data_IF_493368534460
#
_entry.id   IF_493368534460
#
_cell.length_a   1.000
_cell.length_b   1.000
_cell.length_c   1.000
_cell.angle_alpha   90.00
_cell.angle_beta   90.00
_cell.angle_gamma   90.00
#
_symmetry.space_group_name_H-M   'P 1'
#
loop_
_entity.id
_entity.type
_entity.pdbx_description
1 polymer ?
#
# COMPACT_ATOMS: atom_id res chain seq x y z
N UNK A 1 10.98 18.97 16.74
CA UNK A 1 12.28 17.67 15.81
C UNK A 1 11.88 18.35 14.07
N UNK A 2 10.58 18.49 13.49
CA UNK A 2 10.62 19.00 12.59
C UNK A 2 10.82 19.66 11.82
N UNK A 3 11.35 21.31 13.16
CA UNK A 3 11.71 23.00 12.71
C UNK A 3 13.66 22.28 12.62
N UNK A 4 13.87 21.63 13.38
CA UNK A 4 15.39 21.64 13.13
C UNK A 4 15.72 20.46 11.49
N UNK A 5 15.21 19.78 11.37
CA UNK A 5 15.50 18.99 10.20
C UNK A 5 15.20 20.06 8.53
N UNK A 6 14.08 20.77 8.93
CA UNK A 6 14.16 22.16 7.74
C UNK A 6 15.16 22.93 7.86
N UNK A 7 15.62 22.85 8.66
CA UNK A 7 17.09 24.03 8.77
C UNK A 7 17.67 23.22 7.72
N UNK A 8 18.34 22.21 8.23
CA UNK A 8 18.97 20.92 7.77
C UNK A 8 19.20 20.73 6.08
N UNK A 9 17.89 20.43 5.41
CA UNK A 9 17.32 20.53 4.38
C UNK A 9 17.78 22.10 3.67
N UNK A 10 16.81 23.08 4.25
CA UNK A 10 17.87 24.32 3.61
C UNK A 10 19.20 24.54 3.59
N UNK A 11 19.91 24.05 4.35
CA UNK A 11 21.39 24.38 4.44
C UNK A 11 21.66 23.59 3.45
N UNK A 12 21.03 22.47 3.48
CA UNK A 12 22.14 21.41 1.93
C UNK A 12 21.86 21.74 1.03
N UNK A 13 20.00 22.42 0.82
CA UNK A 13 20.10 23.20 -0.75
C UNK A 13 20.71 24.35 -0.82
N UNK A 14 21.45 25.11 0.13
CA UNK A 14 22.40 26.18 -0.19
C UNK A 14 23.63 25.66 -0.68
N UNK A 15 24.06 24.63 -0.33
CA UNK A 15 25.41 23.86 -1.19
C UNK A 15 25.39 24.51 -2.76
N UNK A 16 26.50 24.64 -3.11
CA UNK A 16 26.86 25.12 -4.79
C UNK A 16 26.25 23.95 -5.95
N UNK A 17 26.81 22.75 -5.12
CA UNK A 17 26.56 21.61 -6.03
C UNK A 17 25.20 21.28 -6.07
N UNK A 18 24.41 21.11 -4.53
CA UNK A 18 22.74 21.18 -4.83
C UNK A 18 22.24 21.97 -5.52
N UNK A 19 22.73 23.52 -5.12
CA UNK A 19 21.89 24.34 -6.42
C UNK A 19 22.52 24.20 -7.48
N UNK A 20 23.51 23.81 -8.72
CA UNK A 20 23.63 23.25 -9.37
C UNK A 20 22.88 22.20 -10.24
N UNK A 21 22.25 20.99 -8.83
CA UNK A 21 21.20 19.88 -9.18
C UNK A 21 20.63 20.63 -9.59
N UNK A 22 19.36 21.61 -8.22
CA UNK A 22 18.62 22.30 -8.48
C UNK A 22 17.79 22.99 -9.67
N UNK A 23 19.19 23.61 -10.09
CA UNK A 23 18.70 24.43 -11.63
C UNK A 23 19.18 23.34 -12.91
N UNK A 24 19.72 22.31 -12.78
CA UNK A 24 19.74 21.23 -13.59
C UNK A 24 18.09 20.96 -13.97
N UNK A 25 17.46 20.31 -12.63
CA UNK A 25 16.04 19.71 -12.47
C UNK A 25 15.14 20.55 -13.13
N UNK A 26 14.95 21.96 -12.76
CA UNK A 26 14.47 22.81 -13.32
C UNK A 26 14.18 23.09 -14.79
N UNK A 27 15.60 23.20 -15.44
CA UNK A 27 16.35 23.11 -16.69
C UNK A 27 15.48 21.90 -17.49
N UNK A 28 14.98 20.54 -16.57
CA UNK A 28 14.52 19.40 -17.30
C UNK A 28 15.48 18.74 -18.05
N UNK A 29 16.83 19.65 -17.39
CA UNK A 29 18.20 18.16 -17.79
C UNK A 29 17.80 16.11 -17.07
N UNK A 30 18.04 15.26 -17.98
CA UNK A 30 17.77 13.99 -17.96
C UNK A 30 18.92 13.36 -18.57
N UNK A 31 19.33 12.32 -18.67
CA UNK A 31 19.73 12.22 -17.15
C UNK A 31 20.62 13.06 -16.15
N UNK A 32 21.01 13.00 -14.55
CA UNK A 32 21.57 13.80 -13.86
C UNK A 32 22.67 12.93 -13.22
N UNK A 33 23.73 12.63 -13.38
CA UNK A 33 24.79 11.68 -12.83
C UNK A 33 25.32 12.57 -11.48
N UNK A 34 25.14 12.07 -9.88
CA UNK A 34 25.56 12.44 -8.71
C UNK A 34 26.03 11.27 -8.33
N UNK A 35 27.68 11.38 -7.42
CA UNK A 35 28.31 10.64 -7.41
C UNK A 35 29.29 10.97 -5.77
N UNK A 36 30.07 10.38 -5.43
CA UNK A 36 30.50 10.47 -4.21
C UNK A 36 29.76 10.56 -2.85
N UNK A 37 28.65 10.01 -3.07
CA UNK A 37 27.59 9.64 -1.40
C UNK A 37 27.30 9.00 -1.04
N UNK A 38 27.64 8.66 0.01
CA UNK A 38 27.64 7.27 0.89
C UNK A 38 25.87 7.60 1.10
N UNK A 39 25.36 6.31 1.78
CA UNK A 39 24.03 6.10 1.72
C UNK A 39 22.95 7.08 2.66
N UNK A 40 23.71 7.56 4.23
CA UNK A 40 23.03 8.28 4.50
C UNK A 40 23.17 10.02 3.90
N UNK A 41 24.10 10.40 2.97
CA UNK A 41 24.28 11.51 2.15
C UNK A 41 23.11 11.38 0.63
N UNK A 42 23.01 10.11 0.94
CA UNK A 42 21.87 10.40 -0.29
C UNK A 42 20.50 10.64 -0.36
N UNK A 43 20.37 10.21 1.38
CA UNK A 43 18.82 10.09 1.74
C UNK A 43 18.81 11.79 2.28
N UNK A 44 19.70 12.21 2.45
CA UNK A 44 20.13 14.13 2.76
C UNK A 44 19.93 14.53 1.65
N UNK A 45 20.42 14.56 0.73
CA UNK A 45 20.51 15.13 -0.55
C UNK A 45 18.62 14.72 -1.46
N UNK A 46 18.32 13.70 -1.39
CA UNK A 46 17.11 13.51 -2.06
C UNK A 46 15.88 13.99 -0.50
N UNK A 47 16.43 14.05 0.39
CA UNK A 47 15.51 15.07 1.06
C UNK A 47 15.09 16.64 1.07
N UNK A 48 16.50 16.98 0.70
CA UNK A 48 17.01 18.79 0.30
C UNK A 48 16.01 18.83 -1.27
N UNK A 49 16.37 17.60 -2.19
CA UNK A 49 15.42 17.99 -3.15
C UNK A 49 14.06 17.65 -3.07
N UNK A 50 13.26 17.01 -2.14
CA UNK A 50 12.25 16.97 -2.26
C UNK A 50 11.54 18.10 -1.56
N UNK A 51 12.29 18.56 -0.41
CA UNK A 51 11.91 19.72 0.49
C UNK A 51 11.81 20.94 -0.23
N UNK A 52 12.85 21.31 -1.59
CA UNK A 52 12.56 22.51 -2.45
C UNK A 52 11.95 22.25 -3.56
N UNK A 53 11.67 20.97 -4.10
CA UNK A 53 10.98 20.92 -5.26
C UNK A 53 9.25 20.68 -5.10
N UNK A 54 9.12 19.98 -4.08
CA UNK A 54 7.98 19.13 -3.94
C UNK A 54 7.09 18.33 -4.49
N UNK A 55 8.53 18.02 -5.53
CA UNK A 55 7.84 16.59 -6.64
C UNK A 55 7.56 15.64 -6.12
N UNK A 56 6.76 14.47 -6.50
CA UNK A 56 6.65 13.36 -6.19
C UNK A 56 7.76 12.78 -6.68
N UNK A 57 8.81 11.50 -5.53
CA UNK A 57 9.86 11.13 -5.58
C UNK A 57 9.52 9.67 -6.14
N UNK A 58 10.18 9.05 -6.95
CA UNK A 58 10.34 7.67 -6.84
C UNK A 58 11.84 7.10 -6.71
N UNK A 59 11.89 6.03 -5.93
CA UNK A 59 13.58 6.33 -5.31
C UNK A 59 13.60 4.03 -5.68
N UNK A 60 14.56 4.22 -6.46
CA UNK A 60 14.88 2.51 -6.98
C UNK A 60 16.14 2.26 -6.17
N UNK A 61 16.13 1.22 -5.19
CA UNK A 61 17.28 0.33 -4.67
C UNK A 61 17.67 -0.75 -4.83
N UNK A 62 18.83 -1.23 -4.75
CA UNK A 62 19.42 -2.19 -5.15
C UNK A 62 18.30 -3.34 -4.18
N UNK A 63 18.35 -3.26 -3.10
CA UNK A 63 17.66 -4.37 -2.29
C UNK A 63 16.99 -3.84 -1.61
N UNK A 64 16.13 -4.70 -0.59
CA UNK A 64 15.25 -4.27 0.74
C UNK A 64 15.65 -3.26 1.66
N UNK A 65 17.19 -4.24 2.09
CA UNK A 65 17.46 -3.73 3.48
C UNK A 65 18.23 -2.18 2.56
N UNK A 66 18.98 -1.82 1.76
CA UNK A 66 19.38 -0.16 1.43
C UNK A 66 17.86 0.12 1.32
N UNK A 67 16.49 0.11 0.74
CA UNK A 67 15.39 0.51 0.11
C UNK A 67 14.73 0.82 2.13
N UNK A 68 14.97 0.00 2.93
CA UNK A 68 14.36 0.15 3.82
C UNK A 68 14.95 1.47 5.16
N UNK A 69 16.17 1.71 4.99
CA UNK A 69 17.22 2.05 5.81
C UNK A 69 17.28 4.15 4.97
N UNK A 70 16.72 3.80 3.32
CA UNK A 70 16.88 4.72 2.73
C UNK A 70 15.12 5.38 3.01
N UNK A 71 13.67 4.72 2.84
CA UNK A 71 12.71 5.43 3.45
C UNK A 71 12.76 5.59 5.31
N UNK A 72 13.63 4.83 5.86
CA UNK A 72 13.93 5.40 7.47
C UNK A 72 14.21 6.38 7.50
N UNK A 73 15.41 6.70 6.59
CA UNK A 73 16.17 7.89 6.58
C UNK A 73 14.83 9.66 6.73
N UNK A 74 14.15 9.13 5.12
CA UNK A 74 13.51 9.67 4.41
C UNK A 74 12.59 10.40 5.20
N UNK A 75 11.55 9.73 5.77
CA UNK A 75 10.70 9.59 7.13
C UNK A 75 11.69 10.74 7.96
N UNK A 76 12.46 10.61 8.53
CA UNK A 76 12.87 11.06 9.61
C UNK A 76 13.56 12.31 9.31
N UNK A 77 13.84 12.81 8.05
CA UNK A 77 14.58 13.88 7.46
C UNK A 77 13.33 15.13 7.08
N UNK A 78 12.03 14.52 6.66
CA UNK A 78 10.90 15.02 6.18
C UNK A 78 9.77 15.03 6.57
N UNK A 79 9.87 14.18 7.75
CA UNK A 79 8.17 14.02 8.11
C UNK A 79 7.23 13.91 8.01
N UNK A 80 7.66 13.32 6.45
CA UNK A 80 6.67 12.93 5.63
C UNK A 80 6.43 11.52 5.48
N UNK A 81 5.21 10.31 5.17
CA UNK A 81 5.04 9.68 5.02
C UNK A 81 5.88 8.62 3.95
N UNK A 82 6.31 7.72 3.86
CA UNK A 82 7.13 7.44 2.71
C UNK A 82 6.69 5.65 2.61
N UNK A 83 5.62 5.37 1.18
CA UNK A 83 5.27 4.23 0.71
C UNK A 83 7.17 3.38 0.54
N UNK A 84 6.67 1.59 0.39
CA UNK A 84 7.47 0.69 0.40
C UNK A 84 7.00 0.41 -0.43
N UNK A 85 7.93 -0.47 -1.72
CA UNK A 85 7.44 -1.22 -2.97
C UNK A 85 8.39 -2.62 -3.03
N UNK A 86 8.01 -3.63 -2.35
CA UNK A 86 9.31 -4.58 -2.35
C UNK A 86 8.27 -5.82 -3.38
N UNK A 87 9.56 -6.66 -3.57
CA UNK A 87 8.67 -8.03 -4.39
C UNK A 87 7.82 -8.63 -3.89
N UNK A 88 7.01 -9.28 -4.42
CA UNK A 88 5.93 -10.59 -3.46
C UNK A 88 6.75 -11.50 -3.67
N UNK A 89 6.92 -12.04 -2.85
CA UNK A 89 7.83 -13.89 -2.47
C UNK A 89 6.97 -14.89 -3.40
N UNK A 90 7.25 -15.34 -4.28
CA UNK A 90 6.85 -16.87 -4.72
C UNK A 90 7.22 -18.01 -4.46
N UNK A 91 6.44 -19.13 -3.01
CA UNK A 91 6.82 -20.03 -3.05
C UNK A 91 5.71 -20.58 -3.57
N UNK A 92 6.73 -21.31 -4.84
CA UNK A 92 5.92 -22.28 -5.24
C UNK A 92 5.88 -24.08 -4.48
N UNK A 93 6.90 -24.46 -3.53
CA UNK A 93 6.68 -25.25 -3.07
C UNK A 93 6.66 -25.36 -1.66
N UNK A 94 6.09 -24.72 -0.68
CA UNK A 94 5.82 -24.74 0.72
C UNK A 94 4.89 -23.84 1.24
N UNK A 95 3.65 -24.31 1.34
CA UNK A 95 2.40 -23.84 1.87
C UNK A 95 3.06 -22.81 3.21
N UNK A 96 4.56 -22.32 3.95
CA UNK A 96 4.36 -21.57 4.69
C UNK A 96 4.08 -20.34 4.30
N UNK A 97 3.26 -19.55 4.95
CA UNK A 97 2.92 -18.28 4.64
C UNK A 97 3.83 -17.02 4.57
N UNK A 98 4.26 -16.62 3.49
CA UNK A 98 4.95 -15.31 3.44
C UNK A 98 4.39 -14.84 4.09
N UNK A 99 5.11 -13.97 4.98
CA UNK A 99 5.09 -13.33 5.90
C UNK A 99 3.83 -12.01 5.24
N UNK A 100 2.54 -12.26 5.91
CA UNK A 100 1.67 -11.36 5.72
C UNK A 100 1.96 -9.86 5.57
N UNK A 101 2.76 -9.48 6.94
CA UNK A 101 3.27 -8.13 6.29
C UNK A 101 4.07 -7.31 5.52
N UNK A 102 4.45 -8.41 4.48
CA UNK A 102 4.92 -7.49 3.29
C UNK A 102 3.85 -7.74 2.22
N UNK A 103 2.89 -8.29 2.13
CA UNK A 103 2.01 -8.44 1.34
C UNK A 103 1.02 -7.02 1.72
N UNK A 104 0.87 -6.88 3.19
CA UNK A 104 -0.80 -6.12 3.02
C UNK A 104 0.60 -4.69 2.83
N UNK A 105 1.98 -4.14 3.31
CA UNK A 105 2.62 -3.39 3.10
C UNK A 105 2.89 -2.84 1.46
N UNK A 106 2.81 -3.53 0.64
CA UNK A 106 2.46 -3.53 -0.76
C UNK A 106 1.64 -2.81 -1.15
N UNK A 107 0.46 -4.05 -0.79
CA UNK A 107 -1.02 -3.29 -0.77
C UNK A 107 -1.71 -2.15 -0.47
N UNK A 108 -0.62 -1.51 0.32
CA UNK A 108 -0.90 -0.25 0.87
C UNK A 108 -0.07 0.74 0.19
N UNK A 109 0.98 0.55 -0.26
CA UNK A 109 1.75 1.32 -1.24
C UNK A 109 0.89 1.20 -2.16
N UNK A 110 0.76 0.22 -3.22
CA UNK A 110 -0.29 0.28 -3.96
C UNK A 110 -1.22 1.46 -4.18
N UNK A 111 -1.90 0.98 -3.08
CA UNK A 111 -3.83 1.51 -2.83
C UNK A 111 -3.39 3.36 -2.28
N UNK A 112 -2.10 3.63 -1.99
CA UNK A 112 -2.25 5.05 -1.98
C UNK A 112 -1.32 5.44 -3.43
N UNK A 113 -0.65 5.09 -3.78
CA UNK A 113 0.33 5.24 -5.44
C UNK A 113 -1.55 5.63 -6.24
N UNK A 114 -2.36 4.77 -6.39
CA UNK A 114 -3.32 4.89 -6.81
C UNK A 114 -4.36 5.74 -6.66
N UNK A 115 -4.26 6.07 -5.59
CA UNK A 115 -4.96 7.33 -4.85
C UNK A 115 -4.46 8.71 -5.39
N UNK A 116 -3.35 8.61 -5.38
CA UNK A 116 -1.96 9.91 -5.33
C UNK A 116 -1.62 10.22 -4.45
N UNK A 117 -1.63 9.56 -3.25
CA UNK A 117 -1.53 9.83 -2.16
C UNK A 117 -0.17 9.66 -1.62
N UNK A 118 0.61 8.81 -2.51
CA UNK A 118 2.40 8.39 -2.00
C UNK A 118 2.99 9.38 -2.44
N UNK A 119 3.39 10.40 -2.13
CA UNK A 119 4.56 11.62 -2.50
C UNK A 119 5.85 11.37 -2.84
N UNK A 120 6.26 10.04 -1.88
CA UNK A 120 7.74 9.52 -1.67
C UNK A 120 6.94 8.11 -1.75
N UNK A 121 7.60 7.06 -3.12
CA UNK A 121 7.78 5.86 -2.92
C UNK A 121 9.69 5.50 -3.15
N UNK A 122 10.07 4.42 -2.31
CA UNK A 122 11.31 3.35 -2.35
C UNK A 122 10.79 1.91 -2.72
N UNK A 123 11.47 2.00 -3.58
CA UNK A 123 11.38 0.76 -3.93
C UNK A 123 12.34 0.03 -4.47
N UNK A 124 12.22 -1.60 -4.27
CA UNK A 124 13.52 -2.32 -5.30
C UNK A 124 13.26 -2.52 -6.50
N UNK A 125 13.96 -2.58 -7.74
CA UNK A 125 14.16 -3.29 -8.97
C UNK A 125 13.00 -4.15 -9.38
N UNK A 126 12.75 -5.19 -8.39
CA UNK A 126 12.47 -6.61 -8.33
C UNK A 126 10.87 -6.56 -8.10
N UNK A 127 10.28 -5.70 -7.06
CA UNK A 127 9.21 -4.75 -6.93
C UNK A 127 8.85 -4.08 -8.22
N UNK A 128 9.15 -3.28 -9.08
CA UNK A 128 8.85 -2.48 -9.63
C UNK A 128 8.42 -3.23 -11.03
N UNK A 129 9.11 -4.21 -11.48
CA UNK A 129 9.20 -5.25 -12.50
C UNK A 129 8.05 -6.09 -12.23
N UNK A 130 7.61 -6.60 -11.13
CA UNK A 130 5.74 -6.60 -10.91
C UNK A 130 4.85 -6.45 -11.16
N UNK A 131 4.19 -7.35 -12.15
CA UNK A 131 2.70 -6.83 -12.25
C UNK A 131 1.91 -6.72 -11.20
N UNK A 132 0.61 -5.45 -11.54
CA UNK A 132 -0.08 -5.43 -10.41
C UNK A 132 -1.36 -4.86 -10.91
N UNK A 133 -2.33 -4.84 -10.26
CA UNK A 133 -3.36 -4.65 -10.71
C UNK A 133 -3.16 -2.74 -11.19
N UNK A 134 -4.39 -2.98 -12.39
CA UNK A 134 -4.26 -1.72 -12.82
C UNK A 134 -4.99 -0.54 -11.78
N UNK A 135 -4.47 0.78 -11.46
CA UNK A 135 -5.05 2.04 -10.57
C UNK A 135 -6.12 1.91 -10.53
N UNK A 136 -7.14 2.18 -11.61
CA UNK A 136 -9.04 2.19 -11.64
C UNK A 136 -9.04 1.17 -10.75
N UNK A 137 -8.42 -0.56 -10.83
CA UNK A 137 -8.76 -2.00 -10.21
C UNK A 137 -8.52 -1.49 -8.46
N UNK A 138 -7.76 -1.22 -8.57
CA UNK A 138 -6.70 -1.03 -6.98
C UNK A 138 -8.04 0.19 -6.48
N UNK A 139 -8.20 1.42 -7.15
CA UNK A 139 -9.22 2.48 -6.37
C UNK A 139 -10.92 1.62 -6.17
N UNK A 140 -11.49 0.90 -7.40
CA UNK A 140 -12.61 0.26 -6.89
C UNK A 140 -12.47 -0.46 -6.24
N UNK A 141 -11.55 -1.42 -5.50
CA UNK A 141 -11.03 -2.31 -4.45
C UNK A 141 -11.29 -1.22 -2.92
N UNK A 142 -10.78 -0.62 -2.89
CA UNK A 142 -11.00 0.23 -1.57
C UNK A 142 -12.69 0.92 -1.56
N UNK A 143 -12.39 0.74 -0.04
CA UNK A 143 -14.26 0.67 0.53
C UNK A 143 -13.98 1.90 1.50
N UNK A 144 -14.01 3.01 1.62
CA UNK A 144 -14.28 4.13 2.76
C UNK A 144 -16.03 4.08 3.16
N UNK A 145 -15.77 3.84 4.94
CA UNK A 145 -16.78 3.66 5.50
C UNK A 145 -16.62 4.95 6.49
N UNK A 146 -17.93 5.80 6.66
CA UNK A 146 -17.90 7.10 7.60
C UNK A 146 -19.16 6.83 8.81
N UNK A 147 -18.88 7.32 9.65
CA UNK A 147 -20.55 7.52 10.48
C UNK A 147 -21.51 8.32 9.79
N UNK A 148 -22.85 7.87 9.61
CA UNK A 148 -23.49 8.40 8.74
C UNK A 148 -23.87 7.28 7.62
N UNK A 149 -22.94 7.13 6.44
CA UNK A 149 -23.32 6.30 5.85
C UNK A 149 -24.32 5.11 5.47
N UNK A 150 -24.12 5.01 4.25
CA UNK A 150 -25.34 3.85 3.99
C UNK A 150 -25.14 3.12 2.99
N UNK A 151 -25.10 1.73 3.46
CA UNK A 151 -25.15 0.88 3.00
C UNK A 151 -25.50 -0.63 2.68
N UNK A 152 -26.06 -1.13 1.55
CA UNK A 152 -26.82 -2.64 1.40
C UNK A 152 -25.93 -3.59 1.56
N UNK A 153 -25.76 -4.11 3.59
CA UNK A 153 -24.48 -5.18 3.64
C UNK A 153 -24.68 -6.22 3.26
N UNK A 154 -25.73 -6.47 2.13
CA UNK A 154 -25.11 -7.69 1.19
C UNK A 154 -24.15 -7.41 0.07
N UNK A 155 -24.55 -6.53 -0.42
CA UNK A 155 -23.22 -5.28 -1.41
C UNK A 155 -22.33 -5.26 -0.82
N UNK A 156 -22.37 -4.91 0.53
CA UNK A 156 -20.93 -4.31 0.82
C UNK A 156 -20.18 -6.03 0.93
N UNK A 157 -20.83 -6.93 1.50
CA UNK A 157 -20.42 -8.57 2.21
C UNK A 157 -19.89 -8.79 0.93
N UNK A 158 -20.64 -8.94 -0.28
CA UNK A 158 -19.79 -9.28 -1.42
C UNK A 158 -18.71 -8.55 -2.07
N UNK A 159 -18.62 -7.22 -1.91
CA UNK A 159 -18.03 -6.24 -1.99
C UNK A 159 -16.17 -6.82 -1.72
N UNK A 160 -16.74 -6.93 -0.12
CA UNK A 160 -15.60 -7.26 0.88
C UNK A 160 -14.78 -8.52 -0.03
N UNK A 161 -15.32 -9.32 -0.56
CA UNK A 161 -15.28 -10.91 -0.77
C UNK A 161 -14.80 -10.73 -1.81
N UNK A 162 -14.87 -9.99 -2.60
CA UNK A 162 -14.34 -9.53 -4.05
C UNK A 162 -13.17 -9.18 -4.16
N UNK A 163 -12.66 -7.97 -3.17
CA UNK A 163 -12.00 -7.74 -2.56
C UNK A 163 -10.72 -8.51 -2.04
N UNK A 164 -10.50 -9.69 -1.97
CA UNK A 164 -9.78 -11.04 -1.48
C UNK A 164 -10.21 -10.75 0.42
N UNK A 165 -11.33 -10.27 0.76
CA UNK A 165 -11.28 -10.78 2.35
C UNK A 165 -12.18 -12.30 2.84
N UNK A 166 -11.95 -12.68 3.83
CA UNK A 166 -12.11 -14.02 4.28
C UNK A 166 -13.43 -14.09 5.23
N UNK A 167 -14.30 -14.70 4.37
CA UNK A 167 -16.16 -13.67 5.54
C UNK A 167 -16.02 -15.46 6.51
N UNK A 168 -15.73 -14.83 8.31
CA UNK A 168 -15.19 -15.90 9.24
C UNK A 168 -17.04 -15.31 10.02
N UNK A 169 -16.72 -16.37 11.34
CA UNK A 169 -17.87 -16.22 12.25
C UNK A 169 -17.16 -14.90 13.01
N UNK A 170 -15.93 -14.75 13.27
CA UNK A 170 -15.43 -13.94 14.39
C UNK A 170 -13.95 -14.06 13.70
N UNK A 171 -13.60 -12.20 13.62
CA UNK A 171 -12.44 -12.07 13.51
C UNK A 171 -11.29 -12.53 13.82
N UNK A 172 -10.15 -12.97 13.64
CA UNK A 172 -8.98 -13.25 14.57
C UNK A 172 -7.62 -12.82 13.26
N UNK A 173 -7.86 -12.56 12.13
CA UNK A 173 -7.03 -12.22 11.31
C UNK A 173 -6.99 -10.82 10.59
N UNK A 174 -6.15 -10.20 10.13
CA UNK A 174 -5.99 -9.66 8.56
C UNK A 174 -6.62 -10.09 7.23
N UNK A 175 -7.41 -9.33 7.14
CA UNK A 175 -7.83 -9.92 5.50
C UNK A 175 -9.26 -10.82 6.15
N UNK A 176 -9.63 -10.83 7.29
CA UNK A 176 -11.16 -11.39 7.52
C UNK A 176 -12.16 -10.18 7.99
N UNK A 177 -13.75 -10.68 7.64
CA UNK A 177 -14.71 -9.81 7.91
C UNK A 177 -15.28 -10.92 8.55
N UNK A 178 -16.70 -10.70 9.58
CA UNK A 178 -17.52 -11.12 10.11
C UNK A 178 -19.28 -10.20 10.28
N UNK A 179 -19.96 -10.94 9.36
CA UNK A 179 -20.91 -9.76 9.48
C UNK A 179 -22.38 -10.61 10.49
N UNK A 180 -22.62 -10.02 11.12
CA UNK A 180 -24.09 -10.64 12.00
C UNK A 180 -24.87 -9.14 12.21
N UNK A 181 -26.28 -10.13 11.67
CA UNK A 181 -27.31 -9.16 11.88
C UNK A 181 -26.84 -7.60 11.00
N UNK A 182 -27.20 -6.60 12.16
CA UNK A 182 -26.33 -5.11 11.72
C UNK A 182 -24.83 -5.22 12.20
N UNK A 183 -23.77 -6.06 12.39
CA UNK A 183 -22.59 -5.80 13.06
C UNK A 183 -21.54 -6.33 11.99
N UNK A 184 -20.93 -5.64 11.37
CA UNK A 184 -19.51 -5.99 10.44
C UNK A 184 -18.67 -5.74 11.42
N UNK A 185 -17.57 -6.50 11.71
CA UNK A 185 -16.36 -7.02 12.29
C UNK A 185 -15.56 -6.61 10.73
N UNK A 186 -14.36 -6.27 10.84
CA UNK A 186 -13.69 -6.27 9.64
C UNK A 186 -12.30 -5.86 9.96
N UNK A 187 -10.65 -6.43 9.65
CA UNK A 187 -9.65 -6.40 9.55
C UNK A 187 -9.27 -5.95 8.46
N UNK A 188 -8.39 -4.52 8.13
CA UNK A 188 -8.16 -4.36 7.07
C UNK A 188 -6.47 -4.35 7.05
N UNK A 189 -5.72 -4.32 6.06
CA UNK A 189 -4.51 -4.51 6.23
C UNK A 189 -4.09 -3.21 6.28
N UNK A 190 -3.06 -3.04 7.03
CA UNK A 190 -2.66 -1.65 7.87
C UNK A 190 -3.33 -0.98 8.86
N UNK A 191 -4.19 -1.53 8.95
CA UNK A 191 -4.98 -0.87 10.50
C UNK A 191 -5.42 -1.84 11.44
N UNK A 192 -5.81 -1.01 12.51
CA UNK A 192 -6.55 -2.16 13.66
C UNK A 192 -7.98 -2.79 12.83
N UNK A 193 -8.47 -4.00 13.58
CA UNK A 193 -9.62 -4.39 13.53
C UNK A 193 -11.04 -3.45 14.37
N UNK A 194 -11.56 -3.29 13.08
CA UNK A 194 -12.89 -2.55 12.99
C UNK A 194 -14.39 -2.75 13.53
N UNK A 195 -15.11 -3.01 14.46
CA UNK A 195 -16.14 -2.80 14.25
C UNK A 195 -17.37 -1.77 13.71
N UNK A 196 -17.96 -2.08 12.89
CA UNK A 196 -19.50 -1.01 12.73
C UNK A 196 -20.52 -2.02 12.50
N UNK A 197 -21.41 -1.02 13.44
CA UNK A 197 -22.24 -1.17 14.13
C UNK A 197 -23.59 -0.30 12.81
N UNK A 198 -24.30 -0.99 12.34
CA UNK A 198 -25.49 -0.24 11.48
C UNK A 198 -26.54 -0.42 12.07
N UNK A 199 -27.60 0.86 12.33
CA UNK A 199 -28.89 1.14 12.40
C UNK A 199 -29.56 0.52 11.32
N UNK A 200 -30.43 -0.49 10.75
CA UNK A 200 -31.19 -0.39 9.54
C UNK A 200 -29.54 -0.40 8.50
N UNK A 201 -29.88 0.39 7.82
CA UNK A 201 -28.69 0.82 6.63
C UNK A 201 -27.47 1.95 7.01
N UNK A 202 -27.74 2.50 8.07
CA UNK A 202 -27.00 3.62 8.23
C UNK A 202 -25.78 2.96 8.92
N UNK A 203 -24.62 3.65 8.94
CA UNK A 203 -23.71 3.28 10.07
C UNK A 203 -23.70 4.27 11.40
N UNK A 204 -24.21 3.69 12.03
CA UNK A 204 -24.46 4.67 13.52
C UNK A 204 -23.40 4.54 14.46
N UNK A 205 -22.66 3.48 14.60
CA UNK A 205 -21.32 3.47 15.42
C UNK A 205 -20.06 2.91 14.88
N UNK A 206 -18.87 3.05 15.44
CA UNK A 206 -17.71 2.12 14.74
C UNK A 206 -16.88 2.40 15.76
N UNK A 207 -16.11 1.67 15.68
CA UNK A 207 -14.64 1.29 17.24
C UNK A 207 -13.63 -0.02 16.45
N UNK A 208 -12.53 0.43 16.91
CA UNK A 208 -12.02 -0.42 17.00
C UNK A 208 -11.70 -1.21 18.22
N UNK A 209 -11.34 -2.89 18.32
CA UNK A 209 -11.89 -3.67 19.27
C UNK A 209 -10.52 -4.87 19.08
N UNK A 210 -10.22 -5.42 20.57
CA UNK A 210 -9.47 -6.41 20.72
C UNK A 210 -9.99 -7.60 19.82
N UNK A 211 -9.20 -8.06 19.13
CA UNK A 211 -9.37 -9.64 18.66
C UNK A 211 -9.72 -10.43 19.56
N UNK A 212 -8.99 -10.79 20.77
CA UNK A 212 -8.96 -11.84 21.76
C UNK A 212 -10.20 -11.64 22.65
N UNK A 213 -10.49 -10.17 23.22
CA UNK A 213 -11.24 -10.37 24.36
C UNK A 213 -12.53 -10.04 23.79
N UNK A 214 -12.94 -9.58 22.37
CA UNK A 214 -13.83 -9.27 21.47
C UNK A 214 -14.53 -7.28 21.69
N UNK A 215 -13.86 -6.70 22.85
CA UNK A 215 -14.05 -5.96 23.14
C UNK A 215 -13.70 -4.55 22.54
N UNK A 216 -14.73 -3.37 22.29
CA UNK A 216 -14.37 -2.32 21.80
C UNK A 216 -13.32 -1.79 22.64
N UNK A 217 -12.36 -0.93 21.87
CA UNK A 217 -11.03 -0.27 22.92
C UNK A 217 -11.02 1.20 22.05
N UNK A 218 -11.54 1.97 21.23
CA UNK A 218 -12.02 3.15 20.89
C UNK A 218 -12.72 3.42 19.80
N UNK A 219 -12.72 4.37 19.76
CA UNK A 219 -14.27 4.74 18.66
C UNK A 219 -13.64 5.44 17.77
N UNK A 220 -14.05 5.30 16.28
CA UNK A 220 -13.37 6.17 14.96
C UNK A 220 -14.81 6.48 14.16
N UNK A 221 -14.50 7.50 13.52
CA UNK A 221 -15.47 8.43 12.86
C UNK A 221 -15.35 7.86 11.41
N UNK A 222 -14.57 7.28 10.79
CA UNK A 222 -14.21 6.57 9.51
C UNK A 222 -13.23 5.48 9.33
N UNK A 223 -13.14 4.99 8.57
CA UNK A 223 -12.20 3.69 7.97
C UNK A 223 -11.97 3.06 6.64
N UNK A 224 -10.67 3.41 6.41
CA UNK A 224 -10.63 2.97 5.35
C UNK A 224 -10.16 1.65 5.11
N UNK A 225 -11.21 0.86 3.93
CA UNK A 225 -11.13 -0.58 4.15
C UNK A 225 -10.15 -0.80 2.70
N UNK A 226 -9.44 -1.03 2.90
CA UNK A 226 -8.44 -1.77 1.47
C UNK A 226 -8.78 -3.20 1.37
N UNK A 227 -7.65 -3.42 -0.34
CA UNK A 227 -8.11 -4.90 -0.43
C UNK A 227 -7.15 -5.52 0.73
N UNK A 228 -7.69 -6.39 0.56
CA UNK A 228 -7.11 -7.77 1.56
C UNK A 228 -5.86 -9.02 0.70
N UNK A 229 -5.84 -8.76 -0.49
CA UNK A 229 -5.26 -9.20 -1.34
C UNK A 229 -4.48 -8.31 -2.67
N UNK A 230 -3.61 -8.52 -3.07
CA UNK A 230 -3.35 -7.84 -4.34
C UNK A 230 -4.01 -8.46 -6.16
N UNK A 231 -3.83 -10.02 -5.70
CA UNK A 231 -4.57 -11.14 -6.68
C UNK A 231 -6.00 -11.18 -6.06
N UNK A 232 -6.58 -10.28 -7.10
CA UNK A 232 -8.66 -9.90 -7.38
C UNK A 232 -8.71 -10.65 -8.18
N UNK A 233 -8.83 -11.96 -8.40
CA UNK A 233 -9.63 -12.70 -9.76
C UNK A 233 -11.38 -12.32 -10.09
N UNK A 234 -11.91 -11.77 -9.37
CA UNK A 234 -13.10 -10.77 -9.72
C UNK A 234 -12.87 -9.50 -10.29
N UNK A 235 -11.70 -8.70 -10.08
CA UNK A 235 -11.18 -7.28 -10.64
C UNK A 235 -10.81 -7.59 -12.13
N UNK A 236 -10.36 -8.94 -12.23
CA UNK A 236 -9.39 -8.90 -13.87
C UNK A 236 -10.38 -8.62 -14.68
N UNK A 237 -9.74 -8.54 -15.83
CA UNK A 237 -10.40 -8.45 -17.39
C UNK A 237 -11.40 -9.54 -17.82
N UNK A 238 -12.68 -9.64 -17.38
CA UNK A 238 -13.23 -10.31 -17.91
C UNK A 238 -13.82 -11.37 -16.63
N UNK A 239 -13.52 -10.91 -15.46
CA UNK A 239 -13.70 -11.33 -13.87
C UNK A 239 -13.04 -13.02 -14.20
N UNK A 240 -13.66 -13.53 -12.69
CA UNK A 240 -12.47 -15.07 -12.64
C UNK A 240 -12.67 -15.75 -13.65
N UNK A 241 -14.00 -15.62 -14.37
CA UNK A 241 -14.10 -17.30 -15.21
C UNK A 241 -13.24 -16.88 -16.81
N UNK A 242 -13.27 -15.91 -17.08
CA UNK A 242 -12.45 -15.27 -18.43
C UNK A 242 -10.57 -15.68 -17.94
N UNK A 243 -10.40 -15.34 -16.59
CA UNK A 243 -8.56 -15.63 -16.15
C UNK A 243 -9.12 -16.91 -15.73
N UNK A 244 -9.56 -18.07 -15.44
CA UNK A 244 -9.75 -19.09 -15.10
C UNK A 244 -9.56 -20.08 -17.18
N UNK A 245 -10.27 -19.83 -17.73
CA UNK A 245 -10.04 -19.96 -19.40
C UNK A 245 -8.33 -19.79 -19.46
N UNK A 246 -8.30 -18.65 -19.15
CA UNK A 246 -6.32 -17.69 -19.99
C UNK A 246 -5.82 -18.32 -19.35
N UNK A 247 -5.67 -19.11 -17.59
CA UNK A 247 -4.91 -19.52 -16.74
C UNK A 247 -4.88 -21.48 -17.48
N UNK A 248 -6.18 -22.26 -17.52
CA UNK A 248 -6.29 -23.37 -18.38
C UNK A 248 -5.63 -23.37 -19.97
N UNK A 249 -5.39 -22.12 -20.56
CA UNK A 249 -5.26 -22.41 -22.05
C UNK A 249 -3.48 -22.40 -22.07
N UNK A 250 -2.90 -20.96 -20.77
CA UNK A 250 -1.20 -21.19 -20.64
C UNK A 250 -0.58 -22.84 -20.00
N UNK A 251 -1.71 -23.40 -19.11
CA UNK A 251 -0.86 -24.58 -18.53
C UNK A 251 -0.96 -25.86 -19.17
N UNK A 252 -1.79 -25.67 -20.59
CA UNK A 252 -2.01 -26.73 -21.45
C UNK A 252 -0.78 -26.35 -22.77
N UNK A 253 -0.39 -25.15 -22.91
CA UNK A 253 0.43 -24.94 -23.29
C UNK A 253 2.66 -25.29 -23.08
N UNK A 254 2.31 -24.82 -21.70
CA UNK A 254 3.04 -25.32 -21.16
C UNK A 254 3.31 -27.43 -21.06
N UNK A 255 2.30 -27.80 -20.83
CA UNK A 255 2.35 -29.46 -21.09
C UNK A 255 2.55 -29.73 -22.12
N UNK A 256 2.24 -29.13 -23.53
CA UNK A 256 2.97 -29.68 -24.67
C UNK A 256 3.71 -28.99 -25.72
N UNK A 257 4.74 -28.29 -24.10
CA UNK A 257 6.30 -28.16 -24.60
C UNK A 257 6.90 -29.15 -23.61
N UNK A 258 6.47 -29.90 -22.36
CA UNK A 258 7.25 -30.29 -21.99
C UNK A 258 7.09 -31.67 -22.38
N UNK A 259 6.56 -32.07 -23.45
CA UNK A 259 6.66 -33.58 -24.12
C UNK A 259 7.23 -33.41 -25.17
#
# INVERSE_FOLDING_TARGET
MVQGMNKLNEALASLPEVRELLLSLDAGTSPIAVSGLSGVHRAQLTAAVRHKTQRPLLIVCADENEANRMAGDLHELLGEDVSLLFAREWQLRDRVFASHGWEQQRIGSLCSLAAGKAPILVATVDGLMQRTLPPDALRGAVTDISLGDRFDLNTLSKKLVESGYTRAETVEGVGQFALRGGILDVWSPLSAPVRVEFFDNEVDAMGEFDVTTQRRTQNVKSLTVLPAAEVLPALSDGGREKMLERLGRAAQKIAKKAE
#
